data_IF_061129664023
#
_entry.id   IF_061129664023
#
_cell.length_a   1.000
_cell.length_b   1.000
_cell.length_c   1.000
_cell.angle_alpha   90.00
_cell.angle_beta   90.00
_cell.angle_gamma   90.00
#
_symmetry.space_group_name_H-M   'P 1'
#
loop_
_entity.id
_entity.type
_entity.pdbx_description
1 polymer ?
#
# COMPACT_ATOMS: atom_id res chain seq x y z
N UNK A 1 8.48 6.51 -24.65
CA UNK A 1 8.54 5.77 -23.62
C UNK A 1 8.61 6.37 -22.05
N UNK A 2 7.74 5.91 -21.20
CA UNK A 2 7.41 6.65 -19.71
C UNK A 2 8.43 6.01 -19.19
N UNK A 3 10.05 6.96 -18.71
CA UNK A 3 10.67 6.26 -18.06
C UNK A 3 10.12 5.86 -16.65
N UNK A 4 10.12 4.70 -16.20
CA UNK A 4 9.96 3.61 -14.79
C UNK A 4 11.26 3.85 -14.34
N UNK A 5 11.69 4.73 -14.06
CA UNK A 5 12.63 5.28 -12.60
C UNK A 5 12.35 5.04 -11.44
N UNK A 6 12.13 4.02 -10.31
CA UNK A 6 11.89 3.89 -9.15
C UNK A 6 12.11 5.55 -8.35
N UNK A 7 11.14 5.90 -7.79
CA UNK A 7 11.09 7.15 -6.80
C UNK A 7 11.79 6.51 -5.83
N UNK A 8 12.81 8.03 -5.22
CA UNK A 8 13.61 7.79 -4.49
C UNK A 8 13.10 7.06 -2.85
N UNK A 9 13.74 6.10 -2.54
CA UNK A 9 12.95 5.31 -1.34
C UNK A 9 12.63 6.15 -0.27
N UNK A 10 12.96 7.28 -0.02
CA UNK A 10 12.27 8.12 0.93
C UNK A 10 11.28 8.91 0.25
N UNK A 11 10.51 8.98 -0.26
CA UNK A 11 9.59 9.46 -1.12
C UNK A 11 8.29 9.29 -1.09
N UNK A 12 7.49 10.11 -0.49
CA UNK A 12 6.62 9.71 0.15
C UNK A 12 5.58 8.89 -1.18
N UNK A 13 4.51 8.04 -0.30
CA UNK A 13 3.88 7.35 -1.05
C UNK A 13 3.01 8.21 -2.20
N UNK A 14 2.52 8.27 -3.40
CA UNK A 14 1.69 8.21 -4.46
C UNK A 14 0.53 8.79 -3.85
N UNK A 15 -0.61 8.64 -2.99
CA UNK A 15 -1.56 8.58 -2.27
C UNK A 15 -1.35 9.80 -1.52
N UNK A 16 -0.60 9.08 -0.11
CA UNK A 16 -0.23 10.30 0.57
C UNK A 16 0.49 11.65 -0.45
N UNK A 17 1.46 11.69 -0.90
CA UNK A 17 1.03 13.16 -1.62
C UNK A 17 -0.12 13.88 -2.21
N UNK A 18 -0.94 12.89 -3.08
CA UNK A 18 -2.75 13.60 -2.97
C UNK A 18 -3.14 14.31 -1.80
N UNK A 19 -3.23 13.41 -0.18
CA UNK A 19 -3.47 14.08 0.70
C UNK A 19 -2.77 15.00 1.09
N UNK A 20 -1.61 14.80 0.99
CA UNK A 20 -0.73 15.84 0.79
C UNK A 20 -0.82 17.35 0.47
N UNK A 21 -1.58 17.21 -0.84
CA UNK A 21 -1.83 18.47 -1.49
C UNK A 21 -3.43 19.48 -0.80
N UNK A 22 -4.22 18.81 0.44
CA UNK A 22 -5.49 19.04 1.24
C UNK A 22 -4.70 20.10 1.86
N UNK A 23 -3.24 19.94 2.48
CA UNK A 23 -3.35 20.81 3.94
C UNK A 23 -3.17 21.80 3.65
N UNK A 24 -3.24 22.74 2.76
CA UNK A 24 -3.16 24.17 2.68
C UNK A 24 -4.95 24.67 2.26
N UNK A 25 -5.62 23.78 2.52
CA UNK A 25 -6.73 23.85 1.72
C UNK A 25 -7.94 23.57 3.35
N UNK A 26 -8.71 24.71 3.84
CA UNK A 26 -9.70 24.48 4.82
C UNK A 26 -10.57 23.41 4.83
N UNK A 27 -10.74 22.50 5.96
CA UNK A 27 -11.89 21.59 6.02
C UNK A 27 -13.18 22.37 6.68
N UNK A 28 -13.72 22.47 6.73
CA UNK A 28 -14.89 23.13 7.95
C UNK A 28 -14.29 24.44 8.47
N UNK A 29 -13.44 25.14 7.86
CA UNK A 29 -12.75 26.28 8.35
C UNK A 29 -11.87 25.91 9.45
N UNK A 30 -11.23 24.69 8.77
CA UNK A 30 -10.01 24.44 9.76
C UNK A 30 -8.48 23.99 9.05
N UNK A 31 -7.48 24.23 8.90
CA UNK A 31 -6.40 23.21 8.26
C UNK A 31 -6.16 21.86 9.15
N UNK A 32 -5.94 20.87 7.96
CA UNK A 32 -5.70 19.51 8.53
C UNK A 32 -4.18 19.42 7.75
N UNK A 33 -3.63 18.00 9.05
CA UNK A 33 -2.84 17.34 7.84
C UNK A 33 -3.10 16.05 7.69
N UNK A 34 -3.45 15.71 6.62
CA UNK A 34 -4.20 14.52 6.37
C UNK A 34 -2.97 13.85 5.65
N UNK A 35 -3.86 12.31 5.91
CA UNK A 35 -3.01 11.23 5.61
C UNK A 35 -4.00 10.38 5.42
N UNK A 36 -3.07 9.27 3.95
CA UNK A 36 -4.07 8.48 2.99
C UNK A 36 -4.54 7.22 3.99
N UNK A 37 -5.97 6.68 3.81
CA UNK A 37 -6.68 5.50 4.43
C UNK A 37 -6.48 4.87 2.93
N UNK A 38 -5.83 3.69 3.48
CA UNK A 38 -5.86 2.42 2.32
C UNK A 38 -7.16 1.15 2.73
N UNK A 39 -6.89 0.50 1.96
CA UNK A 39 -7.99 -1.09 2.08
C UNK A 39 -9.08 -0.76 2.12
N UNK A 40 -9.93 0.42 1.47
CA UNK A 40 -11.32 0.73 1.55
C UNK A 40 -12.11 -0.20 0.59
N UNK A 41 -12.71 -0.88 1.46
CA UNK A 41 -13.29 -2.53 0.07
C UNK A 41 -14.27 -1.80 -0.75
N UNK A 42 -15.36 -0.86 -0.54
CA UNK A 42 -16.04 -0.75 -1.25
C UNK A 42 -15.78 0.79 -2.16
N UNK A 43 -14.46 1.09 -2.14
CA UNK A 43 -14.56 2.29 -2.82
C UNK A 43 -12.72 2.69 -2.99
N UNK A 44 -12.23 1.47 -3.31
CA UNK A 44 -10.77 1.43 -3.59
C UNK A 44 -9.86 2.65 -4.04
N UNK A 45 -10.37 3.16 -5.08
CA UNK A 45 -9.53 4.40 -5.75
C UNK A 45 -10.42 5.52 -5.11
N UNK A 46 -11.06 6.14 -4.56
CA UNK A 46 -11.18 6.96 -3.92
C UNK A 46 -10.73 7.45 -2.86
N UNK A 47 -9.97 8.75 -3.09
CA UNK A 47 -9.07 9.93 -1.98
C UNK A 47 -9.28 10.08 -1.18
N UNK A 48 -9.76 8.69 0.27
CA UNK A 48 -10.16 8.97 1.69
C UNK A 48 -8.54 9.28 2.20
N UNK A 49 -8.87 10.45 2.89
CA UNK A 49 -7.52 10.30 3.82
C UNK A 49 -8.64 10.85 5.15
N UNK A 50 -7.60 10.89 6.29
CA UNK A 50 -7.79 10.97 7.89
C UNK A 50 -7.05 11.69 8.31
N UNK A 51 -7.15 12.88 9.29
CA UNK A 51 -6.42 14.11 9.78
C UNK A 51 -5.57 13.65 11.02
N UNK A 52 -4.22 13.72 10.61
CA UNK A 52 -3.10 13.43 11.65
C UNK A 52 -4.12 13.76 13.22
N UNK A 53 -4.16 12.55 14.27
CA UNK A 53 -4.03 12.62 15.36
C UNK A 53 -5.43 13.42 15.64
N UNK A 54 -6.61 12.78 14.87
CA UNK A 54 -7.89 13.21 14.92
C UNK A 54 -8.70 11.83 14.13
N UNK A 55 -9.92 11.66 15.00
CA UNK A 55 -10.80 10.50 14.40
C UNK A 55 -11.89 11.47 13.44
N UNK A 56 -11.26 11.73 12.29
CA UNK A 56 -11.85 12.58 11.24
C UNK A 56 -11.51 11.26 10.20
N UNK A 57 -12.33 11.18 9.29
CA UNK A 57 -12.02 10.68 7.86
C UNK A 57 -13.17 11.00 6.67
N UNK A 58 -11.87 11.94 5.91
CA UNK A 58 -12.92 11.91 4.62
C UNK A 58 -12.23 11.91 3.14
N UNK A 59 -13.83 12.02 2.41
CA UNK A 59 -13.42 11.70 0.89
C UNK A 59 -13.00 12.88 0.44
N UNK A 60 -11.76 13.34 0.16
CA UNK A 60 -11.30 14.46 -0.86
C UNK A 60 -11.39 14.52 -2.03
N UNK A 61 -11.33 13.97 -2.70
CA UNK A 61 -12.22 13.56 -4.04
C UNK A 61 -12.57 12.14 -4.51
N UNK A 62 -13.11 12.32 -5.88
CA UNK A 62 -14.22 10.82 -5.88
C UNK A 62 -13.08 9.75 -6.65
N UNK A 63 -11.78 10.27 -6.81
CA UNK A 63 -10.97 9.24 -7.41
C UNK A 63 -9.56 9.82 -7.52
N UNK A 64 -8.49 9.03 -7.06
CA UNK A 64 -7.27 9.21 -7.12
C UNK A 64 -6.70 9.36 -8.61
N UNK A 65 -5.32 9.48 -8.88
CA UNK A 65 -4.65 9.61 -10.15
C UNK A 65 -4.49 8.58 -10.30
N UNK A 66 -4.17 8.49 -11.75
CA UNK A 66 -4.13 7.30 -12.41
C UNK A 66 -2.53 6.60 -12.39
N UNK A 67 -2.72 5.41 -11.78
CA UNK A 67 -1.34 4.49 -11.60
C UNK A 67 -0.97 5.11 -10.14
N UNK A 68 -1.85 5.13 -8.85
CA UNK A 68 -1.89 4.94 -7.38
C UNK A 68 -2.42 3.84 -7.18
N UNK A 69 -1.66 2.97 -6.53
CA UNK A 69 -2.16 2.11 -5.80
C UNK A 69 -2.97 1.82 -5.05
N UNK A 70 -4.00 1.07 -5.44
CA UNK A 70 -5.33 0.84 -5.19
C UNK A 70 -5.22 0.48 -3.42
N UNK A 71 -4.34 -0.39 -2.89
CA UNK A 71 -3.90 -0.91 -1.74
C UNK A 71 -2.21 -0.59 -1.02
N UNK A 72 -2.24 -0.74 -0.19
CA UNK A 72 -0.67 -0.92 0.78
C UNK A 72 0.17 -2.36 0.19
N UNK A 73 -0.41 -2.92 0.26
CA UNK A 73 -0.23 -4.17 0.23
C UNK A 73 -0.24 -4.76 -1.43
N UNK A 74 -0.43 -3.98 -2.60
CA UNK A 74 -0.83 -4.76 -3.80
C UNK A 74 -0.36 -4.19 -4.60
N UNK A 75 0.07 -4.43 -6.13
CA UNK A 75 0.31 -3.87 -7.05
C UNK A 75 -0.39 -2.90 -7.95
N UNK A 76 -1.87 -3.61 -7.57
CA UNK A 76 -3.03 -3.58 -7.86
C UNK A 76 -2.86 -1.89 -8.57
N UNK A 77 -3.50 -1.24 -9.63
CA UNK A 77 -3.28 0.45 -9.82
C UNK A 77 -4.54 0.90 -9.78
N UNK A 78 -5.28 2.10 -9.39
CA UNK A 78 -6.06 2.92 -9.54
C UNK A 78 -6.39 3.63 -11.44
N UNK A 79 -6.67 3.08 -12.20
CA UNK A 79 -6.60 3.31 -13.56
C UNK A 79 -8.37 4.11 -13.64
N UNK A 80 -8.62 5.14 -14.54
CA UNK A 80 -9.77 5.95 -14.31
C UNK A 80 -11.26 5.72 -13.20
N UNK A 81 -10.56 5.74 -12.24
CA UNK A 81 -11.06 5.09 -10.65
C UNK A 81 -11.78 3.91 -10.59
N UNK A 82 -10.88 2.40 -11.30
CA UNK A 82 -11.30 1.39 -10.93
C UNK A 82 -10.00 0.57 -10.81
N UNK A 83 -10.12 -0.01 -9.89
CA UNK A 83 -8.80 -0.69 -9.22
C UNK A 83 -8.55 -2.34 -10.24
N UNK A 84 -7.44 -1.55 -11.34
CA UNK A 84 -6.71 -2.95 -12.40
C UNK A 84 -6.20 -3.79 -11.29
N UNK A 85 -6.16 -5.13 -11.95
CA UNK A 85 -4.72 -6.03 -11.44
C UNK A 85 -3.77 -5.86 -12.40
N UNK A 86 -2.40 -5.86 -11.66
CA UNK A 86 -1.48 -5.42 -11.86
C UNK A 86 -0.64 -6.74 -11.63
N UNK A 87 0.18 -7.25 -12.59
CA UNK A 87 1.41 -8.88 -12.19
C UNK A 87 2.43 -8.14 -12.10
N UNK A 88 3.53 -9.40 -11.21
CA UNK A 88 4.39 -9.14 -10.77
C UNK A 88 5.34 -8.63 -11.85
N UNK A 89 5.36 -8.40 -13.21
CA UNK A 89 6.03 -8.00 -14.14
C UNK A 89 5.52 -6.24 -14.75
N UNK A 90 5.06 -5.76 -13.73
CA UNK A 90 4.52 -4.42 -13.55
C UNK A 90 3.55 -4.11 -14.83
N UNK A 91 2.90 -5.31 -15.37
CA UNK A 91 1.99 -4.98 -16.53
C UNK A 91 0.60 -4.79 -16.39
N UNK A 92 -0.06 -3.79 -16.53
CA UNK A 92 -1.89 -3.98 -16.50
C UNK A 92 -2.27 -4.94 -16.87
N UNK A 93 -2.96 -5.53 -16.10
CA UNK A 93 -3.93 -6.96 -16.44
C UNK A 93 -2.92 -7.85 -16.65
N UNK A 94 -1.96 -7.82 -16.41
CA UNK A 94 -0.85 -8.98 -16.67
C UNK A 94 -1.57 -10.31 -15.03
N UNK A 95 -1.62 -11.83 -15.71
CA UNK A 95 -1.84 -12.86 -14.63
C UNK A 95 -0.74 -12.90 -13.42
N UNK A 96 0.57 -12.78 -14.14
CA UNK A 96 2.12 -13.21 -13.91
C UNK A 96 2.12 -12.79 -12.13
N UNK A 97 2.17 -13.90 -11.52
CA UNK A 97 2.53 -14.31 -10.08
C UNK A 97 3.76 -14.35 -9.74
N UNK A 98 4.35 -13.76 -8.44
CA UNK A 98 6.01 -13.80 -7.76
C UNK A 98 5.64 -15.36 -7.38
N UNK A 99 6.49 -16.68 -8.36
CA UNK A 99 6.47 -17.87 -7.33
C UNK A 99 6.95 -18.37 -5.91
N UNK A 100 7.31 -19.19 -5.21
CA UNK A 100 7.50 -19.15 -3.44
C UNK A 100 9.03 -18.48 -3.13
N UNK A 101 9.90 -18.29 -4.40
CA UNK A 101 11.33 -17.63 -4.32
C UNK A 101 11.02 -16.18 -4.73
N UNK A 102 10.14 -15.06 -4.86
CA UNK A 102 9.74 -14.29 -4.79
C UNK A 102 10.36 -14.02 -6.30
N UNK A 103 10.23 -15.05 -7.07
CA UNK A 103 10.53 -14.57 -8.58
C UNK A 103 9.44 -14.65 -9.43
N UNK A 104 9.39 -13.03 -10.14
CA UNK A 104 8.18 -13.30 -11.10
C UNK A 104 7.76 -14.12 -11.95
N UNK A 105 6.90 -14.96 -12.33
CA UNK A 105 6.64 -15.60 -13.21
C UNK A 105 8.06 -17.18 -12.87
N UNK A 106 8.10 -16.84 -12.17
CA UNK A 106 9.56 -17.98 -11.55
C UNK A 106 8.78 -19.42 -11.38
N UNK A 107 9.50 -20.53 -11.48
CA UNK A 107 9.20 -22.17 -11.34
C UNK A 107 9.83 -22.42 -10.18
N UNK A 108 10.18 -22.01 -8.96
CA UNK A 108 9.93 -21.97 -7.97
C UNK A 108 12.15 -23.01 -7.83
N UNK A 109 12.51 -22.82 -8.24
CA UNK A 109 13.83 -23.55 -8.94
C UNK A 109 15.00 -22.56 -8.29
N UNK A 110 15.17 -21.59 -7.53
CA UNK A 110 15.63 -20.55 -7.46
C UNK A 110 16.33 -20.34 -5.62
N UNK A 111 14.82 -21.69 -4.89
CA UNK A 111 15.22 -21.69 -3.80
C UNK A 111 14.59 -22.86 -3.21
N UNK A 112 15.21 -23.08 -2.00
CA UNK A 112 14.91 -24.11 -1.22
C UNK A 112 13.97 -23.76 0.04
N UNK A 113 12.79 -24.82 0.08
CA UNK A 113 12.30 -24.90 1.51
C UNK A 113 12.84 -25.26 2.82
N UNK A 114 13.37 -24.73 3.91
CA UNK A 114 14.14 -24.98 5.03
C UNK A 114 13.04 -24.56 6.21
N UNK A 115 12.99 -25.96 6.78
CA UNK A 115 12.10 -26.32 7.82
C UNK A 115 12.92 -25.96 8.93
N UNK A 116 12.30 -25.09 10.15
CA UNK A 116 13.25 -24.92 11.56
C UNK A 116 12.18 -25.53 12.39
N UNK A 117 13.04 -25.97 13.40
CA UNK A 117 12.53 -26.26 14.74
C UNK A 117 12.52 -24.80 15.93
N UNK A 118 11.65 -24.12 16.20
CA UNK A 118 11.56 -23.38 17.26
C UNK A 118 11.60 -23.67 18.76
N UNK A 119 13.00 -23.91 19.49
CA UNK A 119 12.47 -23.99 21.12
C UNK A 119 12.05 -22.79 21.73
N UNK A 120 11.02 -22.97 22.45
CA UNK A 120 10.79 -21.86 23.10
C UNK A 120 11.22 -21.50 24.08
N UNK A 121 12.10 -20.46 24.06
CA UNK A 121 12.99 -19.82 25.53
C UNK A 121 11.97 -19.77 26.50
N UNK A 122 12.14 -20.73 27.24
CA UNK A 122 11.08 -20.29 28.41
C UNK A 122 12.22 -19.81 29.53
N UNK A 123 12.27 -18.54 29.96
CA UNK A 123 12.92 -18.05 30.92
C UNK A 123 12.49 -18.50 32.29
N UNK A 124 13.50 -19.09 32.73
CA UNK A 124 13.08 -19.53 34.52
C UNK A 124 12.69 -18.67 35.88
N UNK A 125 11.95 -17.38 35.38
CA UNK A 125 11.58 -16.85 36.56
C UNK A 125 10.23 -16.44 36.08
N UNK A 126 9.37 -17.26 36.46
CA UNK A 126 8.19 -16.96 36.68
C UNK A 126 7.53 -18.74 37.33
N UNK A 127 7.95 -18.64 38.40
CA UNK A 127 7.38 -20.21 39.45
C UNK A 127 7.23 -19.64 40.76
N UNK A 128 7.26 -18.92 41.90
CA UNK A 128 7.42 -18.67 42.78
C UNK A 128 5.60 -17.80 43.34
N UNK A 129 5.03 -19.29 43.68
CA UNK A 129 3.57 -18.76 44.60
C UNK A 129 4.28 -18.61 46.15
#
# INVERSE_FOLDING_TARGET
>A
MLAHEDCPPDAEDFRAQQCSAYNDVQYQGRYYEWLPRYNDPAAPCALKCHARGQNLVVELAPKVLDGTRCNADSLDMCISGICQAVGCNRQLGSNAKEDNCGVCAGDGSTCRLVRGQSKAHVSPEKSRF
#
